data_IF_165997156698
#
_entry.id   IF_165997156698
#
_cell.length_a   1.000
_cell.length_b   1.000
_cell.length_c   1.000
_cell.angle_alpha   90.00
_cell.angle_beta   90.00
_cell.angle_gamma   90.00
#
_symmetry.space_group_name_H-M   'P 1'
#
loop_
_entity.id
_entity.type
_entity.pdbx_description
1 polymer ?
#
# COMPACT_ATOMS: atom_id res chain seq x y z
N UNK A 1 -19.01 -0.42 9.85
CA UNK A 1 -19.04 0.27 11.38
C UNK A 1 -19.42 1.65 11.16
N UNK A 2 -20.06 2.41 10.13
CA UNK A 2 -21.09 3.71 9.63
C UNK A 2 -22.02 3.69 10.40
N UNK A 3 -22.92 2.45 10.58
CA UNK A 3 -23.94 2.10 11.02
C UNK A 3 -23.56 2.14 12.53
N UNK A 4 -22.66 1.26 13.16
CA UNK A 4 -22.58 1.44 14.24
C UNK A 4 -22.17 3.00 15.23
N UNK A 5 -21.47 4.03 13.86
CA UNK A 5 -21.60 5.12 14.74
C UNK A 5 -22.43 5.88 14.98
N UNK A 6 -23.38 6.15 13.68
CA UNK A 6 -25.04 6.17 13.52
C UNK A 6 -25.97 5.89 14.35
N UNK A 7 -25.43 4.73 15.14
CA UNK A 7 -26.10 4.52 15.83
C UNK A 7 -26.35 4.90 17.75
N UNK A 8 -25.04 5.03 17.62
CA UNK A 8 -24.79 5.49 19.08
C UNK A 8 -23.51 6.90 18.96
N UNK A 9 -24.21 7.68 18.46
CA UNK A 9 -23.25 9.04 18.31
C UNK A 9 -22.21 9.70 19.28
N UNK A 10 -22.86 9.17 20.51
CA UNK A 10 -22.51 9.79 21.74
C UNK A 10 -20.80 8.52 22.38
N UNK A 11 -20.81 7.89 22.08
CA UNK A 11 -19.35 6.96 22.19
C UNK A 11 -18.26 7.37 21.30
N UNK A 12 -17.23 8.10 22.20
CA UNK A 12 -15.98 8.50 21.27
C UNK A 12 -15.28 7.28 20.83
N UNK A 13 -15.03 7.81 19.21
CA UNK A 13 -14.60 6.93 18.29
C UNK A 13 -13.33 7.57 17.54
N UNK A 14 -12.29 6.68 16.99
CA UNK A 14 -11.15 7.17 16.64
C UNK A 14 -11.53 6.23 15.39
N UNK A 15 -10.98 6.46 14.04
CA UNK A 15 -10.94 6.06 13.15
C UNK A 15 -9.55 5.39 12.95
N UNK A 16 -9.23 4.46 12.09
CA UNK A 16 -8.36 3.78 11.71
C UNK A 16 -8.31 3.53 10.10
N UNK A 17 -7.16 4.05 9.68
CA UNK A 17 -6.78 3.78 8.01
C UNK A 17 -7.76 3.70 6.97
N UNK A 18 -8.42 2.36 7.13
CA UNK A 18 -9.48 1.71 6.12
C UNK A 18 -10.49 2.03 6.31
N UNK A 19 -11.28 2.83 7.65
CA UNK A 19 -12.47 3.56 7.85
C UNK A 19 -12.85 4.48 6.96
N UNK A 20 -14.10 4.53 6.34
CA UNK A 20 -14.53 5.33 5.28
C UNK A 20 -14.37 6.66 6.63
N UNK A 21 -14.04 8.05 6.14
CA UNK A 21 -14.31 9.07 6.88
C UNK A 21 -15.71 9.76 7.11
N UNK A 22 -16.19 9.50 8.44
CA UNK A 22 -17.87 10.08 8.34
C UNK A 22 -17.74 11.69 8.57
N UNK A 23 -16.55 12.44 8.30
CA UNK A 23 -16.86 13.72 8.90
C UNK A 23 -16.61 14.06 10.31
N UNK A 24 -17.08 12.87 11.40
CA UNK A 24 -17.41 13.31 12.82
C UNK A 24 -16.34 12.40 13.63
N UNK A 25 -15.55 11.57 13.23
CA UNK A 25 -14.69 10.94 13.86
C UNK A 25 -13.37 11.52 13.97
N UNK A 26 -12.42 11.22 15.29
CA UNK A 26 -11.10 11.03 14.46
C UNK A 26 -10.53 10.40 13.94
N UNK A 27 -9.60 11.05 12.88
CA UNK A 27 -8.82 9.88 11.96
C UNK A 27 -7.57 10.04 11.98
N UNK A 28 -7.33 8.62 11.82
CA UNK A 28 -5.43 8.49 12.12
C UNK A 28 -5.29 7.33 10.97
N UNK A 29 -4.10 7.75 10.22
CA UNK A 29 -3.68 6.94 9.41
C UNK A 29 -2.69 7.21 8.80
N UNK A 30 -1.60 6.01 7.95
CA UNK A 30 -0.42 6.39 7.43
C UNK A 30 -0.79 7.44 6.26
N UNK A 31 0.32 7.82 5.62
CA UNK A 31 0.67 8.37 4.13
C UNK A 31 0.41 7.61 3.21
N UNK A 32 -0.68 7.40 3.03
CA UNK A 32 -0.44 5.96 1.87
C UNK A 32 -0.56 6.18 0.33
N UNK A 33 -0.45 7.44 0.66
CA UNK A 33 -0.03 8.80 -0.92
C UNK A 33 1.18 8.90 -1.16
N UNK A 34 2.43 9.10 0.14
CA UNK A 34 3.59 9.12 -0.16
C UNK A 34 3.99 7.97 -0.04
N UNK A 35 3.83 7.01 0.59
CA UNK A 35 4.11 5.66 0.27
C UNK A 35 3.89 5.31 -0.89
N UNK A 36 3.18 5.48 -1.48
CA UNK A 36 3.36 4.81 -2.79
C UNK A 36 4.07 5.92 -4.20
N UNK A 37 4.21 7.27 -3.70
CA UNK A 37 5.12 7.51 -4.48
C UNK A 37 6.75 7.19 -4.12
N UNK A 38 7.19 6.97 -2.48
CA UNK A 38 8.26 6.21 -2.35
C UNK A 38 9.05 5.13 -3.09
N UNK A 39 7.66 4.26 -2.73
CA UNK A 39 8.12 3.02 -4.26
C UNK A 39 8.06 3.10 -5.12
N UNK A 40 7.23 3.80 -5.66
CA UNK A 40 7.63 4.10 -7.12
C UNK A 40 9.13 4.99 -7.81
N UNK A 41 8.89 5.74 -6.67
CA UNK A 41 10.25 6.82 -6.84
C UNK A 41 11.51 5.70 -7.01
N UNK A 42 11.64 5.11 -6.01
CA UNK A 42 12.61 4.49 -5.36
C UNK A 42 12.83 2.92 -6.88
N UNK A 43 11.50 2.79 -7.39
CA UNK A 43 11.93 1.81 -8.91
C UNK A 43 12.80 2.75 -9.81
N UNK A 44 12.05 3.45 -10.04
CA UNK A 44 12.85 4.94 -10.65
C UNK A 44 14.24 5.05 -10.42
N UNK A 45 14.66 5.43 -9.22
CA UNK A 45 15.91 5.72 -9.15
C UNK A 45 16.90 4.64 -9.34
N UNK A 46 16.60 3.30 -9.52
CA UNK A 46 17.32 2.36 -9.64
C UNK A 46 17.24 2.07 -11.11
N UNK A 47 16.71 2.60 -12.08
CA UNK A 47 16.75 2.81 -13.16
C UNK A 47 15.76 2.27 -14.12
N UNK A 48 14.66 1.74 -13.48
CA UNK A 48 13.67 1.05 -14.28
C UNK A 48 12.47 1.71 -14.71
N UNK A 49 11.76 1.77 -15.78
CA UNK A 49 11.49 2.92 -16.71
C UNK A 49 10.26 2.12 -17.21
N UNK A 50 9.86 0.74 -16.93
CA UNK A 50 8.58 -0.13 -17.18
C UNK A 50 8.43 -0.80 -15.91
N UNK A 51 7.48 0.28 -15.36
CA UNK A 51 6.51 -0.12 -13.87
C UNK A 51 5.48 -0.36 -14.11
N UNK A 52 5.16 -1.39 -13.32
CA UNK A 52 3.58 -1.78 -12.84
C UNK A 52 3.26 -1.46 -12.11
N UNK A 53 1.76 -1.54 -11.71
CA UNK A 53 1.56 -1.39 -10.36
C UNK A 53 0.41 -2.51 -10.22
N UNK A 54 -0.19 -3.03 -9.10
CA UNK A 54 -1.20 -4.34 -8.50
C UNK A 54 -1.61 -3.48 -7.54
N UNK A 55 -2.79 -2.57 -7.53
CA UNK A 55 -3.53 -1.90 -6.53
C UNK A 55 -3.95 -3.08 -5.25
N UNK A 56 -4.98 -2.56 -4.51
CA UNK A 56 -5.52 -3.50 -3.52
C UNK A 56 -7.18 -2.32 -4.29
N UNK A 57 -8.51 -3.30 -4.01
CA UNK A 57 -9.87 -3.12 -3.99
C UNK A 57 -9.92 -1.32 -3.87
N UNK A 58 -10.18 -0.73 -5.08
CA UNK A 58 -10.13 0.71 -5.67
C UNK A 58 -11.28 1.08 -4.89
N UNK A 59 -12.10 0.75 -4.19
CA UNK A 59 -13.12 1.25 -2.79
C UNK A 59 -12.63 1.50 -1.59
N UNK A 60 -11.41 1.19 -1.52
CA UNK A 60 -10.32 1.47 0.02
C UNK A 60 -9.73 2.65 -0.15
N UNK A 61 -9.66 3.67 0.70
CA UNK A 61 -9.23 4.82 0.55
C UNK A 61 -7.51 4.56 0.75
N UNK A 62 -6.66 3.85 1.06
CA UNK A 62 -5.60 3.39 1.32
C UNK A 62 -4.95 2.54 -0.63
N UNK A 63 -5.78 2.10 -0.94
CA UNK A 63 -5.73 1.50 -2.19
C UNK A 63 -5.32 2.63 -2.85
N UNK A 64 -6.61 3.62 -2.97
CA UNK A 64 -6.71 4.92 -4.04
C UNK A 64 -5.72 5.81 -4.14
N UNK A 65 -4.95 5.84 -2.71
CA UNK A 65 -4.28 6.84 -2.21
C UNK A 65 -2.76 6.30 -2.81
N UNK A 66 -2.39 5.20 -2.46
CA UNK A 66 -1.29 4.35 -3.16
C UNK A 66 -1.07 4.15 -4.59
N UNK A 67 -2.21 4.06 -5.17
CA UNK A 67 -2.03 4.02 -6.77
C UNK A 67 -2.13 5.79 -7.17
N UNK A 68 -2.80 6.64 -6.41
CA UNK A 68 -2.13 8.10 -6.73
C UNK A 68 -0.87 8.66 -6.63
N UNK A 69 -0.13 8.11 -5.73
CA UNK A 69 1.28 8.13 -5.40
C UNK A 69 1.92 7.50 -6.67
N UNK A 70 2.01 6.20 -6.72
CA UNK A 70 2.44 5.52 -8.18
C UNK A 70 2.31 6.69 -9.69
N UNK A 71 0.90 7.06 -9.72
CA UNK A 71 0.75 7.91 -10.81
C UNK A 71 1.67 8.89 -10.84
N UNK A 72 1.67 9.97 -9.65
CA UNK A 72 2.06 11.12 -9.89
C UNK A 72 4.12 10.91 -9.77
N UNK A 73 4.54 10.13 -9.36
CA UNK A 73 5.86 9.18 -9.41
C UNK A 73 6.68 9.27 -10.64
N UNK A 74 5.57 7.98 -11.72
CA UNK A 74 5.35 8.17 -13.26
C UNK A 74 5.10 9.40 -13.60
N UNK A 75 4.59 10.45 -13.93
CA UNK A 75 4.06 11.78 -14.35
C UNK A 75 5.27 12.21 -14.16
N UNK A 76 6.13 12.76 -13.02
CA UNK A 76 6.90 13.78 -12.15
C UNK A 76 8.27 13.04 -13.16
N UNK A 77 8.26 11.44 -13.60
CA UNK A 77 9.91 11.19 -13.87
C UNK A 77 9.25 11.08 -15.84
N UNK A 78 7.99 11.45 -16.19
CA UNK A 78 7.93 11.36 -17.73
C UNK A 78 7.75 10.43 -18.44
N UNK A 79 7.23 8.84 -17.76
CA UNK A 79 7.46 7.72 -17.68
C UNK A 79 6.29 7.18 -18.51
N UNK A 80 6.14 6.43 -19.44
CA UNK A 80 4.79 6.00 -19.77
C UNK A 80 4.00 4.74 -18.80
N UNK A 81 2.81 4.71 -18.79
CA UNK A 81 2.26 3.58 -18.15
C UNK A 81 1.56 2.68 -19.38
N UNK A 82 2.10 1.88 -19.91
CA UNK A 82 1.09 1.05 -20.98
C UNK A 82 -0.19 0.68 -20.45
N UNK A 83 -1.47 0.40 -21.38
CA UNK A 83 -2.88 -0.20 -20.89
C UNK A 83 -2.13 -1.63 -20.40
N UNK A 84 -3.34 -2.07 -19.50
CA UNK A 84 -2.72 -3.38 -18.91
C UNK A 84 -1.59 -3.10 -17.69
N UNK A 85 -1.12 -2.37 -17.42
CA UNK A 85 0.24 -2.37 -16.28
C UNK A 85 -0.61 -1.73 -15.20
N UNK A 86 -1.63 -1.34 -14.93
CA UNK A 86 -2.81 -1.27 -13.74
C UNK A 86 -3.26 -2.26 -13.43
N UNK A 87 -3.13 -3.03 -12.42
CA UNK A 87 -3.62 -4.53 -12.04
C UNK A 87 -4.95 -3.97 -11.14
N UNK A 88 -5.86 -4.38 -10.81
CA UNK A 88 -6.53 -4.24 -9.45
C UNK A 88 -6.49 -5.87 -8.27
N UNK A 89 -6.23 -5.78 -7.50
CA UNK A 89 -5.92 -6.83 -6.84
C UNK A 89 -7.15 -6.59 -5.65
N UNK A 90 -6.80 -7.09 -4.30
CA UNK A 90 -7.52 -7.67 -3.63
C UNK A 90 -7.35 -7.88 -2.01
N UNK A 91 -6.00 -7.42 -1.70
CA UNK A 91 -4.95 -7.33 -0.69
C UNK A 91 -5.20 -8.61 -0.53
N UNK A 92 -5.07 -9.66 -1.24
CA UNK A 92 -5.16 -11.51 -0.22
C UNK A 92 -3.87 -12.24 -1.44
N UNK A 93 -3.55 -12.91 -0.94
CA UNK A 93 -2.05 -13.74 -1.82
C UNK A 93 -2.69 -14.05 -2.82
N UNK A 94 -4.09 -14.91 -3.12
CA UNK A 94 -4.43 -15.25 -4.44
C UNK A 94 -4.33 -14.12 -5.56
N UNK A 95 -5.23 -12.81 -5.05
CA UNK A 95 -5.45 -11.48 -5.71
C UNK A 95 -3.81 -11.26 -6.52
N UNK A 96 -2.77 -11.11 -5.25
CA UNK A 96 -1.68 -11.20 -6.22
C UNK A 96 -1.20 -11.89 -6.89
N UNK A 97 -1.40 -13.31 -7.16
CA UNK A 97 -0.76 -14.03 -7.65
C UNK A 97 -1.38 -14.14 -9.41
N UNK A 98 -3.32 -13.80 -9.66
CA UNK A 98 -3.67 -13.50 -10.70
C UNK A 98 -3.45 -12.47 -11.19
N UNK A 99 -3.21 -11.33 -10.37
CA UNK A 99 -2.04 -10.35 -11.36
C UNK A 99 -1.35 -10.30 -11.72
N UNK A 100 -0.93 -10.71 -10.92
CA UNK A 100 1.21 -11.08 -11.36
C UNK A 100 0.95 -12.05 -12.78
N UNK A 101 0.15 -13.15 -12.69
CA UNK A 101 0.30 -14.05 -14.00
C UNK A 101 -0.09 -12.59 -15.47
N UNK A 102 -1.46 -11.97 -15.08
CA UNK A 102 -1.98 -10.93 -15.80
C UNK A 102 -0.96 -10.18 -16.14
N UNK A 103 0.16 -9.70 -15.54
CA UNK A 103 1.30 -8.82 -16.27
C UNK A 103 2.23 -9.68 -17.03
N UNK A 104 2.59 -10.99 -16.53
CA UNK A 104 3.62 -11.27 -17.19
C UNK A 104 2.54 -12.07 -18.58
N UNK A 105 1.69 -11.60 -18.85
CA UNK A 105 1.07 -11.91 -20.29
C UNK A 105 1.32 -10.25 -21.34
N UNK A 106 1.74 -8.97 -20.48
CA UNK A 106 1.46 -7.94 -21.35
C UNK A 106 3.04 -8.16 -22.26
N UNK A 107 3.06 -7.24 -23.01
CA UNK A 107 3.96 -6.98 -24.09
C UNK A 107 4.28 -5.47 -24.33
N UNK A 108 5.15 -4.62 -24.40
CA UNK A 108 6.47 -5.40 -23.27
C UNK A 108 6.46 -5.67 -21.47
N UNK A 109 7.08 -6.60 -21.69
CA UNK A 109 6.32 -7.39 -20.32
C UNK A 109 7.13 -5.75 -19.03
N UNK A 110 6.78 -5.53 -18.13
CA UNK A 110 6.79 -4.77 -17.18
C UNK A 110 8.20 -5.41 -16.48
N UNK A 111 9.41 -4.28 -16.16
CA UNK A 111 10.98 -4.51 -15.11
C UNK A 111 10.74 -4.39 -13.78
N UNK A 112 9.34 -4.24 -13.38
CA UNK A 112 9.71 -4.06 -11.97
C UNK A 112 7.77 -3.40 -11.91
N UNK A 113 7.50 -3.84 -10.29
CA UNK A 113 6.27 -4.01 -10.07
C UNK A 113 6.13 -3.30 -8.13
N UNK A 114 5.22 -1.98 -8.33
CA UNK A 114 4.98 -1.28 -7.23
C UNK A 114 3.63 -2.38 -6.94
N UNK A 115 3.42 -3.32 -5.41
CA UNK A 115 2.02 -4.22 -5.28
C UNK A 115 1.63 -3.44 -3.48
N UNK A 116 0.76 -3.20 -3.79
CA UNK A 116 -0.36 -2.54 -3.34
C UNK A 116 -0.21 -2.76 -1.35
N UNK A 117 0.20 -4.21 -1.16
CA UNK A 117 0.88 -4.77 0.05
C UNK A 117 0.97 -6.04 -0.11
N UNK A 118 2.08 -6.43 1.18
CA UNK A 118 2.83 -7.24 1.13
C UNK A 118 2.32 -9.14 0.81
N UNK A 119 1.17 -9.26 1.20
CA UNK A 119 0.73 -10.56 0.79
C UNK A 119 0.37 -10.68 -0.69
N UNK A 120 -0.17 -9.69 -1.09
CA UNK A 120 0.06 -9.66 -2.94
C UNK A 120 1.18 -10.04 -3.27
N UNK A 121 1.78 -9.53 -3.04
CA UNK A 121 3.69 -9.45 -3.56
C UNK A 121 3.90 -10.95 -3.02
N UNK A 122 3.80 -11.31 -2.43
CA UNK A 122 3.59 -12.85 -1.87
C UNK A 122 3.47 -13.74 -2.63
N UNK A 123 1.73 -13.27 -3.25
CA UNK A 123 0.93 -14.11 -4.26
C UNK A 123 1.76 -13.85 -5.58
N UNK A 124 2.57 -12.64 -5.97
CA UNK A 124 3.62 -12.13 -6.92
C UNK A 124 4.70 -12.82 -6.94
N UNK A 125 5.19 -13.51 -6.09
CA UNK A 125 6.75 -14.27 -5.87
C UNK A 125 6.23 -15.60 -6.36
N UNK A 126 5.05 -16.19 -5.90
CA UNK A 126 4.64 -17.40 -6.50
C UNK A 126 4.37 -17.93 -8.04
N UNK A 127 3.76 -16.36 -8.40
CA UNK A 127 3.56 -16.45 -9.75
C UNK A 127 4.72 -16.17 -10.80
N UNK A 128 5.86 -15.57 -10.46
CA UNK A 128 7.30 -15.59 -10.87
C UNK A 128 7.75 -17.06 -10.60
N UNK A 129 7.43 -17.37 -9.71
CA UNK A 129 8.58 -18.94 -9.33
C UNK A 129 7.87 -19.62 -10.61
N UNK A 130 6.59 -19.97 -10.16
CA UNK A 130 5.90 -20.69 -11.66
C UNK A 130 6.44 -20.41 -12.81
N UNK A 131 6.42 -19.53 -13.31
CA UNK A 131 7.05 -18.97 -14.83
C UNK A 131 8.82 -19.05 -14.63
N UNK A 132 9.11 -19.56 -14.37
CA UNK A 132 10.64 -19.69 -14.13
C UNK A 132 11.45 -18.54 -13.69
N UNK A 133 10.79 -17.17 -13.26
CA UNK A 133 11.28 -15.69 -13.08
C UNK A 133 11.84 -15.19 -11.93
N UNK A 134 12.68 -15.05 -11.92
CA UNK A 134 13.68 -14.45 -10.40
C UNK A 134 13.51 -12.96 -10.35
N UNK A 135 13.36 -12.95 -9.03
CA UNK A 135 13.43 -11.33 -8.65
C UNK A 135 14.54 -11.26 -7.64
N UNK A 136 15.34 -10.05 -7.59
CA UNK A 136 14.93 -8.89 -8.88
C UNK A 136 15.35 -9.33 -10.14
N UNK A 137 15.89 -10.48 -10.57
CA UNK A 137 17.05 -10.09 -11.53
C UNK A 137 15.79 -10.11 -12.87
N UNK A 138 14.82 -10.63 -13.16
CA UNK A 138 13.38 -11.00 -14.48
C UNK A 138 12.91 -10.01 -14.03
N UNK A 139 12.35 -9.72 -12.80
CA UNK A 139 11.71 -8.29 -12.27
C UNK A 139 11.76 -8.10 -11.05
N UNK A 140 11.29 -6.85 -10.71
CA UNK A 140 11.55 -6.24 -9.60
C UNK A 140 10.44 -5.96 -9.27
N UNK A 141 10.01 -5.91 -7.31
CA UNK A 141 9.25 -6.30 -6.51
C UNK A 141 9.67 -4.92 -5.29
N UNK A 142 8.19 -4.05 -5.37
CA UNK A 142 8.19 -3.33 -4.19
C UNK A 142 6.72 -3.43 -3.58
N UNK A 143 6.84 -3.99 -2.69
CA UNK A 143 5.66 -4.23 -1.51
C UNK A 143 5.28 -2.91 -0.50
N UNK A 144 4.10 -3.37 0.06
CA UNK A 144 3.78 -2.06 1.31
C UNK A 144 3.29 -3.27 2.64
N UNK A 145 3.22 -2.65 3.69
CA UNK A 145 3.34 -2.88 4.80
C UNK A 145 4.04 -3.19 5.68
N UNK A 146 5.11 -3.97 5.57
CA UNK A 146 6.19 -4.24 6.14
C UNK A 146 5.77 -5.00 7.26
N UNK A 147 5.00 -6.36 6.65
CA UNK A 147 5.03 -7.56 6.97
C UNK A 147 6.21 -8.26 7.58
N UNK A 148 6.27 -9.06 9.19
CA UNK A 148 6.66 -10.11 9.19
C UNK A 148 7.46 -10.84 8.35
N UNK A 149 6.49 -11.42 7.56
CA UNK A 149 6.90 -12.37 6.44
C UNK A 149 7.81 -11.84 5.37
N UNK A 150 7.68 -10.65 4.87
CA UNK A 150 8.38 -9.72 3.89
C UNK A 150 9.78 -10.09 4.28
N UNK A 151 10.59 -10.52 5.37
CA UNK A 151 11.91 -10.52 5.48
C UNK A 151 12.50 -11.87 5.33
N UNK A 152 11.50 -12.83 5.47
CA UNK A 152 11.49 -14.37 4.82
C UNK A 152 11.01 -14.95 3.54
N UNK A 153 10.93 -13.73 2.79
CA UNK A 153 10.39 -14.00 1.27
C UNK A 153 12.26 -14.25 0.75
N UNK A 154 12.58 -15.04 -0.42
CA UNK A 154 13.60 -15.15 -1.24
C UNK A 154 13.22 -14.45 -2.58
N UNK A 155 14.10 -13.99 -3.15
CA UNK A 155 15.25 -13.01 -1.72
C UNK A 155 13.98 -11.79 -0.97
N UNK A 156 14.83 -11.29 0.16
CA UNK A 156 13.57 -10.59 0.85
C UNK A 156 13.03 -9.65 0.43
N UNK A 157 12.12 -9.03 0.85
CA UNK A 157 11.06 -8.22 0.28
C UNK A 157 11.48 -6.73 0.45
N UNK A 158 12.14 -5.71 -0.32
CA UNK A 158 11.78 -4.36 -0.60
C UNK A 158 10.29 -3.57 0.04
N UNK A 159 10.28 -3.03 0.66
CA UNK A 159 8.57 -3.01 1.08
C UNK A 159 7.92 -1.73 1.66
N UNK A 160 7.75 -0.55 1.24
CA UNK A 160 7.05 0.33 2.64
C UNK A 160 6.59 0.21 3.87
N UNK A 161 7.41 0.41 5.18
CA UNK A 161 6.71 -0.04 6.10
C UNK A 161 5.54 1.16 6.47
N UNK A 162 4.38 0.54 7.42
CA UNK A 162 3.31 1.62 7.71
C UNK A 162 3.68 1.47 9.14
N UNK A 163 3.52 2.68 9.95
CA UNK A 163 3.86 2.39 11.57
C UNK A 163 2.87 2.03 12.02
N UNK A 164 2.56 0.75 12.51
CA UNK A 164 1.10 0.41 13.09
C UNK A 164 1.56 0.01 14.73
N UNK A 165 2.17 -0.18 14.99
CA UNK A 165 2.63 0.12 16.58
C UNK A 165 2.25 1.67 16.93
N UNK A 166 2.90 2.45 15.75
CA UNK A 166 2.27 3.91 16.78
C UNK A 166 1.18 4.57 15.98
N UNK A 167 0.71 3.89 15.28
CA UNK A 167 -0.42 4.11 14.60
C UNK A 167 -1.49 3.97 16.02
N UNK A 168 -1.29 2.41 16.40
CA UNK A 168 -2.19 1.38 17.42
C UNK A 168 -2.04 3.33 18.69
N UNK A 169 -0.70 3.24 19.31
CA UNK A 169 -0.79 4.02 20.65
C UNK A 169 -1.33 5.54 20.27
N UNK A 170 -0.80 6.16 19.11
CA UNK A 170 -1.64 7.26 19.09
C UNK A 170 -3.20 7.17 18.78
N UNK A 171 -3.75 6.10 18.35
CA UNK A 171 -5.18 6.01 18.48
C UNK A 171 -5.89 5.90 19.44
N UNK A 172 -5.00 5.34 20.72
CA UNK A 172 -5.92 4.87 22.38
C UNK A 172 -5.46 6.76 22.66
N UNK A 173 -4.15 7.15 22.59
CA UNK A 173 -3.73 8.62 23.09
C UNK A 173 -4.84 9.75 22.71
N UNK A 174 -5.68 9.38 21.97
CA UNK A 174 -6.57 10.60 20.91
C UNK A 174 -7.99 9.69 21.43
N UNK A 175 -8.14 9.10 21.53
CA UNK A 175 -9.13 8.39 22.08
C UNK A 175 -9.30 8.76 23.73
N UNK A 176 -8.31 8.55 24.33
CA UNK A 176 -8.74 8.89 26.12
C UNK A 176 -9.13 10.46 26.08
N UNK A 177 -8.34 11.24 25.56
CA UNK A 177 -8.30 12.37 25.10
C UNK A 177 -9.68 13.02 24.42
N UNK A 178 -10.13 12.32 23.91
CA UNK A 178 -11.51 12.60 23.04
C UNK A 178 -12.51 11.85 24.20
N UNK A 179 -12.40 10.94 25.03
CA UNK A 179 -13.27 10.85 26.13
C UNK A 179 -13.33 11.59 27.99
N UNK A 180 -12.07 12.08 27.52
CA UNK A 180 -11.81 13.54 28.87
C UNK A 180 -12.37 14.82 28.27
N UNK A 181 -12.50 15.13 26.84
CA UNK A 181 -13.09 16.21 26.27
C UNK A 181 -13.63 15.93 25.00
N UNK A 182 -15.16 15.52 24.98
CA UNK A 182 -15.78 15.17 23.66
C UNK A 182 -16.05 16.44 23.03
N UNK A 183 -15.84 17.55 23.81
CA UNK A 183 -16.30 18.87 22.60
C UNK A 183 -14.74 19.42 21.76
N UNK A 184 -13.60 18.60 21.91
CA UNK A 184 -12.85 19.21 21.09
C UNK A 184 -12.69 19.12 19.66
N UNK A 185 -12.19 20.08 18.78
CA UNK A 185 -12.29 19.71 17.62
C UNK A 185 -11.31 18.41 16.81
N UNK A 186 -12.51 17.63 16.23
CA UNK A 186 -12.14 16.45 15.41
C UNK A 186 -10.41 16.88 14.83
N UNK A 187 -9.80 15.66 15.11
CA UNK A 187 -8.29 15.64 14.91
C UNK A 187 -8.25 14.40 13.71
N UNK A 188 -7.23 14.72 12.52
CA UNK A 188 -6.85 14.18 11.58
C UNK A 188 -5.12 13.83 11.67
N UNK A 189 -4.71 13.02 12.44
CA UNK A 189 -3.42 12.71 12.02
C UNK A 189 -2.74 11.80 11.22
N UNK A 190 -1.62 12.08 10.41
CA UNK A 190 -0.97 10.92 9.43
C UNK A 190 0.92 11.03 9.70
N UNK A 191 0.57 9.57 9.95
CA UNK A 191 1.83 9.33 10.03
C UNK A 191 2.75 9.33 8.68
N UNK A 192 3.78 9.10 8.79
CA UNK A 192 5.04 9.01 7.50
C UNK A 192 5.53 7.48 7.38
N UNK A 193 4.95 7.13 6.08
CA UNK A 193 5.61 5.81 6.17
C UNK A 193 7.09 5.38 5.66
N UNK A 194 7.92 4.46 5.47
CA UNK A 194 9.39 4.49 5.47
C UNK A 194 9.54 3.67 4.47
N UNK A 195 10.32 3.44 3.76
CA UNK A 195 11.09 2.41 2.32
C UNK A 195 12.20 1.73 3.18
N UNK A 196 11.65 0.28 3.76
CA UNK A 196 12.61 -0.63 3.88
C UNK A 196 13.20 -1.89 2.89
N UNK A 197 14.59 -0.86 2.44
CA UNK A 197 15.17 -1.44 1.21
C UNK A 197 15.89 -3.05 2.04
N UNK A 198 15.88 -3.63 1.08
CA UNK A 198 15.99 -5.36 0.53
C UNK A 198 16.28 -5.89 -0.39
N UNK A 199 16.40 -7.24 -0.85
CA UNK A 199 16.66 -7.88 -2.06
C UNK A 199 15.69 -7.65 -3.19
N UNK A 200 14.64 -7.51 -3.22
CA UNK A 200 13.77 -7.38 -4.35
C UNK A 200 13.87 -6.87 -5.47
N UNK A 201 14.73 -5.73 -5.39
CA UNK A 201 14.98 -4.18 -6.36
C UNK A 201 16.33 -4.39 -6.24
#
# INVERSE_FOLDING_TARGET
SKEIIQRYPSIPTVMMDWAPFDGTSDLIQDNSLLGGDMATQYLIDKGYTRIACITGPLDKTPARLRLEGYLSAMERAGLAIPDGYRITGDFEFNGGFEAMQTLLAQEPRPQAVFIGNDAMAFGAYQALYQAGLRVPDDMAIVGYDDIELARYMTPPLTTIHQPKDELGELAIDVLIHRMAQPTLQQQRLQLTPVLMERGSV
#
